data_IF_570492435513
#
_entry.id   IF_570492435513
#
_cell.length_a   1.000
_cell.length_b   1.000
_cell.length_c   1.000
_cell.angle_alpha   90.00
_cell.angle_beta   90.00
_cell.angle_gamma   90.00
#
_symmetry.space_group_name_H-M   'P 1'
#
loop_
_entity.id
_entity.type
_entity.pdbx_description
1 polymer ?
#
# COMPACT_ATOMS: atom_id res chain seq x y z
N UNK A 1 3.48 -23.27 12.95
CA UNK A 1 4.49 -22.27 12.40
C UNK A 1 5.57 -22.37 13.38
N UNK A 2 6.45 -22.24 13.07
CA UNK A 2 7.83 -21.72 13.39
C UNK A 2 8.42 -20.75 13.54
N UNK A 3 7.97 -19.64 14.68
CA UNK A 3 8.42 -18.33 14.93
C UNK A 3 7.65 -17.20 15.29
N UNK A 4 6.37 -17.78 15.60
CA UNK A 4 5.22 -16.57 16.02
C UNK A 4 5.68 -16.36 17.36
N UNK A 5 5.63 -15.31 17.93
CA UNK A 5 5.58 -14.89 19.19
C UNK A 5 4.24 -15.09 20.31
N UNK A 6 4.22 -15.30 21.72
CA UNK A 6 2.80 -15.44 21.91
C UNK A 6 2.16 -14.29 22.45
N UNK A 7 2.06 -13.49 22.16
CA UNK A 7 1.47 -12.04 22.27
C UNK A 7 1.10 -11.48 20.65
N UNK A 8 1.97 -12.22 19.53
CA UNK A 8 0.95 -11.57 18.69
C UNK A 8 -0.38 -12.00 17.88
N UNK A 9 -1.15 -11.09 17.70
CA UNK A 9 -2.86 -11.54 17.65
C UNK A 9 -3.17 -12.48 16.69
N UNK A 10 -1.93 -12.82 15.95
CA UNK A 10 -2.39 -13.30 14.60
C UNK A 10 -0.99 -13.24 13.45
N UNK A 11 -1.16 -14.06 12.43
CA UNK A 11 0.29 -14.16 11.86
C UNK A 11 -0.56 -12.73 10.55
N UNK A 12 0.47 -12.14 10.85
CA UNK A 12 0.63 -10.71 10.07
C UNK A 12 1.87 -10.48 9.00
N UNK A 13 1.77 -9.95 8.27
CA UNK A 13 2.86 -9.65 6.90
C UNK A 13 3.61 -8.55 7.29
N UNK A 14 4.27 -8.46 8.12
CA UNK A 14 5.40 -7.37 8.03
C UNK A 14 5.98 -6.59 6.79
N UNK A 15 5.70 -5.66 5.77
CA UNK A 15 6.24 -5.44 4.56
C UNK A 15 7.76 -3.94 5.49
N UNK A 16 8.72 -4.79 5.49
CA UNK A 16 9.61 -3.61 6.41
C UNK A 16 10.71 -2.84 4.66
N UNK A 17 10.16 -3.41 3.94
CA UNK A 17 10.45 -2.75 2.57
C UNK A 17 10.12 -1.52 2.38
N UNK A 18 10.94 -0.44 1.79
CA UNK A 18 10.21 0.74 1.28
C UNK A 18 9.12 0.24 0.40
N UNK A 19 7.92 0.82 -0.13
CA UNK A 19 7.01 0.42 -0.65
C UNK A 19 6.95 1.19 -2.26
N UNK A 20 8.47 1.56 -2.86
CA UNK A 20 8.43 1.81 -3.91
C UNK A 20 9.59 0.66 -4.77
N UNK A 21 9.17 0.91 -5.59
CA UNK A 21 10.59 -0.44 -6.73
C UNK A 21 10.66 0.46 -7.94
N UNK A 22 12.12 0.52 -8.24
CA UNK A 22 12.71 1.01 -9.60
C UNK A 22 12.56 -0.32 -11.06
N UNK A 23 12.23 -0.36 -11.20
CA UNK A 23 11.75 -1.25 -12.89
C UNK A 23 12.28 -0.59 -13.68
N UNK A 24 13.52 -0.90 -14.55
CA UNK A 24 14.02 -0.66 -15.82
C UNK A 24 14.05 0.98 -16.24
N UNK A 25 14.66 1.79 -14.51
CA UNK A 25 14.61 3.20 -14.31
C UNK A 25 13.00 4.11 -14.09
N UNK A 26 12.41 3.13 -14.38
CA UNK A 26 10.80 3.94 -13.58
C UNK A 26 10.26 2.87 -12.50
N UNK A 27 9.76 4.76 -11.76
CA UNK A 27 9.28 4.15 -10.11
C UNK A 27 7.76 3.53 -10.10
N UNK A 28 7.64 2.55 -9.14
CA UNK A 28 6.36 1.67 -9.27
C UNK A 28 6.22 2.00 -7.73
N UNK A 29 4.75 1.99 -7.05
CA UNK A 29 4.56 1.55 -5.17
C UNK A 29 3.95 0.00 -5.53
N UNK A 30 3.69 -0.65 -4.48
CA UNK A 30 3.06 -1.55 -4.21
C UNK A 30 2.24 -1.18 -2.95
N UNK A 31 0.90 -1.89 -3.23
CA UNK A 31 -0.05 -1.89 -2.24
C UNK A 31 -0.36 -2.93 -1.60
N UNK A 32 -1.28 -2.79 -0.67
CA UNK A 32 -1.67 -4.37 0.31
C UNK A 32 -2.14 -5.24 -0.59
N UNK A 33 -2.95 -4.79 -1.10
CA UNK A 33 -3.65 -5.79 -1.99
C UNK A 33 -2.89 -6.93 -3.01
N UNK A 34 -1.35 -6.16 -3.50
CA UNK A 34 -0.69 -7.27 -4.42
C UNK A 34 -0.71 -6.45 -5.58
N UNK A 35 -1.35 -5.23 -5.69
CA UNK A 35 -1.33 -4.44 -6.97
C UNK A 35 -0.09 -3.77 -7.12
N UNK A 36 0.82 -3.61 -8.05
CA UNK A 36 2.13 -2.31 -8.64
C UNK A 36 1.00 -1.33 -9.18
N UNK A 37 1.19 0.15 -8.63
CA UNK A 37 1.15 1.03 -9.15
C UNK A 37 2.09 1.95 -9.86
N UNK A 38 2.02 2.39 -11.31
CA UNK A 38 2.92 3.22 -11.80
C UNK A 38 2.51 2.90 -13.52
N UNK A 39 3.90 3.26 -14.22
CA UNK A 39 5.19 4.26 -13.65
C UNK A 39 4.95 5.30 -13.32
N UNK A 40 5.64 5.91 -12.88
CA UNK A 40 6.04 7.43 -12.28
C UNK A 40 7.44 8.04 -12.72
N UNK A 41 7.61 9.21 -12.64
CA UNK A 41 9.25 9.49 -13.26
C UNK A 41 10.16 9.96 -12.47
N UNK A 42 9.98 10.02 -11.26
CA UNK A 42 10.56 10.37 -10.21
C UNK A 42 10.31 9.36 -9.17
N UNK A 43 11.36 9.61 -7.99
CA UNK A 43 10.59 8.60 -6.63
C UNK A 43 9.54 9.32 -5.58
N UNK A 44 10.04 11.25 -5.82
CA UNK A 44 9.19 11.85 -5.18
C UNK A 44 7.97 11.77 -5.92
N UNK A 45 7.38 11.77 -7.10
CA UNK A 45 6.34 11.60 -7.92
C UNK A 45 5.51 9.89 -7.45
N UNK A 46 6.13 9.00 -7.01
CA UNK A 46 5.19 7.90 -6.60
C UNK A 46 5.32 7.99 -4.92
N UNK A 47 6.12 8.56 -4.06
CA UNK A 47 6.00 8.91 -3.00
C UNK A 47 4.67 9.86 -2.71
N UNK A 48 4.07 10.46 -3.37
CA UNK A 48 3.25 11.67 -3.58
C UNK A 48 2.03 10.96 -4.06
N UNK A 49 2.23 10.08 -4.86
CA UNK A 49 1.26 9.55 -5.34
C UNK A 49 0.61 8.10 -4.50
N UNK A 50 1.32 7.92 -3.55
CA UNK A 50 1.24 6.69 -2.41
C UNK A 50 -0.14 7.33 -1.72
N UNK A 51 0.59 8.51 -0.76
CA UNK A 51 -0.12 9.83 -0.09
C UNK A 51 -1.95 9.38 -1.40
N UNK A 52 -1.69 9.83 -2.11
CA UNK A 52 -2.66 10.29 -3.04
C UNK A 52 -3.88 9.18 -2.89
N UNK A 53 -2.86 7.46 -2.76
CA UNK A 53 -4.03 6.73 -3.44
C UNK A 53 -4.71 6.19 -2.18
N UNK A 54 -4.06 6.25 -0.51
CA UNK A 54 -4.37 6.04 0.75
C UNK A 54 -5.68 6.83 0.52
N UNK A 55 -5.57 8.36 0.40
CA UNK A 55 -6.76 9.24 0.47
C UNK A 55 -8.10 9.11 -0.12
N UNK A 56 -7.67 8.41 -1.53
CA UNK A 56 -8.92 7.83 -2.65
C UNK A 56 -9.56 6.64 -1.97
N UNK A 57 -8.65 5.62 -1.25
CA UNK A 57 -9.28 4.29 -0.31
C UNK A 57 -9.63 4.93 0.53
N UNK A 58 -9.27 5.71 1.39
CA UNK A 58 -10.65 6.19 2.30
C UNK A 58 -11.87 6.87 2.57
N UNK A 59 -11.64 7.71 1.30
CA UNK A 59 -12.69 8.20 0.74
C UNK A 59 -14.18 7.37 0.38
N UNK A 60 -13.28 6.68 -0.56
CA UNK A 60 -13.99 5.13 -1.30
C UNK A 60 -14.63 4.22 -0.32
N UNK A 61 -14.29 3.56 0.95
CA UNK A 61 -14.65 3.26 2.09
C UNK A 61 -16.13 3.55 2.59
N UNK A 62 -15.35 5.25 2.99
CA UNK A 62 -16.26 6.14 3.42
C UNK A 62 -18.02 6.12 2.97
N UNK A 63 -17.86 7.05 1.32
CA UNK A 63 -18.90 6.38 0.93
C UNK A 63 -19.51 5.19 0.37
N UNK A 64 -19.04 4.25 0.62
CA UNK A 64 -19.69 2.91 0.52
C UNK A 64 -20.67 3.40 1.78
N UNK A 65 -19.86 3.25 2.99
CA UNK A 65 -20.16 2.83 4.27
C UNK A 65 -21.87 4.09 4.85
N UNK A 66 -21.50 4.95 3.99
CA UNK A 66 -22.42 6.10 3.57
C UNK A 66 -23.79 5.72 3.18
N UNK A 67 -23.59 4.70 2.30
CA UNK A 67 -24.59 4.68 1.34
C UNK A 67 -25.30 3.28 1.96
N UNK A 68 -24.75 2.26 2.90
CA UNK A 68 -25.55 1.44 3.77
C UNK A 68 -26.34 1.68 4.68
N UNK A 69 -26.58 2.54 5.11
CA UNK A 69 -27.44 3.48 6.14
C UNK A 69 -28.79 4.21 5.45
#
# INVERSE_FOLDING_TARGET
MLGQRAIDPGPETHYRCDRISSINGQYFFSTREGTLEGPFFTRIDAEHQIERYVQRMIQSHQLIESRTF
#
